data_IF_039313272166
#
_entry.id   IF_039313272166
#
_cell.length_a   1.000
_cell.length_b   1.000
_cell.length_c   1.000
_cell.angle_alpha   90.00
_cell.angle_beta   90.00
_cell.angle_gamma   90.00
#
_symmetry.space_group_name_H-M   'P 1'
#
loop_
_entity.id
_entity.type
_entity.pdbx_description
1 polymer ?
#
# COMPACT_ATOMS: atom_id res chain seq x y z
N UNK A 1 -27.22 -21.18 -21.10
CA UNK A 1 -26.21 -21.90 -20.24
C UNK A 1 -25.12 -21.19 -20.19
N UNK A 2 -24.27 -21.59 -21.73
CA UNK A 2 -23.19 -20.54 -22.48
C UNK A 2 -22.98 -19.50 -22.38
N UNK A 3 -23.68 -18.90 -22.57
CA UNK A 3 -23.51 -16.83 -22.49
C UNK A 3 -23.04 -16.74 -21.01
N UNK A 4 -24.03 -17.30 -19.95
CA UNK A 4 -23.69 -16.96 -18.53
C UNK A 4 -22.35 -17.05 -18.39
N UNK A 5 -21.78 -18.10 -18.62
CA UNK A 5 -20.51 -19.14 -18.50
C UNK A 5 -19.68 -18.35 -19.07
N UNK A 6 -19.80 -17.42 -20.00
CA UNK A 6 -18.68 -16.57 -20.69
C UNK A 6 -18.93 -15.76 -19.79
N UNK A 7 -19.56 -14.57 -19.70
CA UNK A 7 -20.18 -13.34 -18.76
C UNK A 7 -19.32 -13.39 -17.53
N UNK A 8 -19.66 -14.80 -17.04
CA UNK A 8 -19.03 -14.73 -15.49
C UNK A 8 -17.51 -15.10 -15.25
N UNK A 9 -17.16 -16.02 -16.42
CA UNK A 9 -15.78 -16.12 -16.61
C UNK A 9 -14.89 -14.64 -16.91
N UNK A 10 -15.86 -13.72 -17.67
CA UNK A 10 -14.68 -12.74 -18.68
C UNK A 10 -15.03 -11.93 -16.98
N UNK A 11 -15.87 -11.48 -16.24
CA UNK A 11 -16.14 -10.80 -14.92
C UNK A 11 -15.03 -10.94 -14.27
N UNK A 12 -14.60 -12.78 -13.67
CA UNK A 12 -14.03 -13.18 -13.08
C UNK A 12 -12.32 -13.12 -13.46
N UNK A 13 -12.53 -13.31 -14.43
CA UNK A 13 -10.89 -12.71 -15.11
C UNK A 13 -10.37 -11.24 -14.72
N UNK A 14 -11.45 -10.57 -15.22
CA UNK A 14 -11.43 -9.20 -14.68
C UNK A 14 -10.96 -8.80 -13.59
N UNK A 15 -11.47 -9.41 -12.52
CA UNK A 15 -11.36 -9.33 -11.07
C UNK A 15 -9.96 -9.69 -10.78
N UNK A 16 -9.59 -10.89 -11.08
CA UNK A 16 -8.00 -11.11 -10.99
C UNK A 16 -6.70 -9.92 -11.49
N UNK A 17 -7.32 -9.44 -12.60
CA UNK A 17 -6.10 -8.83 -13.58
C UNK A 17 -6.36 -7.45 -13.21
N UNK A 18 -7.41 -6.96 -12.63
CA UNK A 18 -7.76 -5.64 -11.56
C UNK A 18 -6.43 -5.55 -10.96
N UNK A 19 -5.71 -5.61 -10.08
CA UNK A 19 -4.53 -5.25 -9.16
C UNK A 19 -3.56 -5.40 -10.12
N UNK A 20 -3.49 -5.74 -11.10
CA UNK A 20 -1.85 -6.21 -11.97
C UNK A 20 -2.15 -5.10 -12.62
N UNK A 21 -3.28 -4.69 -13.72
CA UNK A 21 -3.65 -3.56 -14.57
C UNK A 21 -2.84 -2.44 -13.76
N UNK A 22 -3.68 -2.35 -12.44
CA UNK A 22 -3.13 -0.84 -11.54
C UNK A 22 -2.04 -0.85 -11.58
N UNK A 23 -1.20 -1.95 -10.69
CA UNK A 23 -0.34 -1.86 -10.55
C UNK A 23 1.02 -1.50 -11.52
N UNK A 24 0.45 -1.58 -12.83
CA UNK A 24 0.98 -1.52 -14.15
C UNK A 24 0.84 -0.45 -14.76
N UNK A 25 -0.06 0.78 -14.53
CA UNK A 25 -0.53 2.19 -14.54
C UNK A 25 0.59 3.08 -13.63
N UNK A 26 0.30 2.42 -12.26
CA UNK A 26 0.57 3.36 -11.52
C UNK A 26 1.77 2.75 -10.11
N UNK A 27 2.96 2.95 -9.88
CA UNK A 27 3.37 2.15 -9.22
C UNK A 27 3.31 2.75 -7.65
N UNK A 28 2.18 3.80 -7.45
CA UNK A 28 2.51 4.75 -6.00
C UNK A 28 0.99 4.43 -5.63
N UNK A 29 0.05 3.49 -6.22
CA UNK A 29 -1.16 2.98 -6.11
C UNK A 29 -0.59 2.09 -4.94
N UNK A 30 -1.82 1.74 -3.44
CA UNK A 30 -1.26 0.76 -2.59
C UNK A 30 -2.34 -0.19 -2.92
N UNK A 31 -1.67 -1.55 -4.19
CA UNK A 31 -2.49 -2.62 -4.29
C UNK A 31 -2.38 -3.87 -2.59
N UNK A 32 -2.09 -3.53 -1.45
CA UNK A 32 -1.75 -4.43 -1.01
C UNK A 32 -3.10 -4.57 -0.07
N UNK A 33 -4.70 -3.43 -0.30
CA UNK A 33 -5.83 -4.00 0.10
C UNK A 33 -6.48 -5.24 -0.60
N UNK A 34 -6.19 -5.33 -1.55
CA UNK A 34 -6.68 -5.99 -2.62
C UNK A 34 -6.31 -7.42 -2.50
N UNK A 35 -5.11 -7.46 -1.85
CA UNK A 35 -4.73 -9.28 -1.30
C UNK A 35 -4.89 -9.43 0.66
N UNK A 36 -4.65 -8.19 1.17
CA UNK A 36 -4.84 -8.13 2.22
C UNK A 36 -6.46 -9.05 2.69
N UNK A 37 -7.56 -8.87 1.56
CA UNK A 37 -8.74 -9.09 2.17
C UNK A 37 -9.24 -10.47 2.37
N UNK A 38 -8.10 -11.44 1.93
CA UNK A 38 -8.51 -12.42 2.50
C UNK A 38 -7.71 -13.11 3.47
N UNK A 39 -6.82 -12.57 4.35
CA UNK A 39 -5.90 -12.87 5.13
C UNK A 39 -6.66 -13.26 6.44
N UNK A 40 -7.18 -14.02 7.16
CA UNK A 40 -7.75 -14.34 8.11
C UNK A 40 -7.55 -14.27 9.69
N UNK A 41 -6.59 -13.28 9.44
CA UNK A 41 -6.23 -12.90 11.06
C UNK A 41 -7.09 -11.69 11.51
N UNK A 42 -7.55 -11.35 11.32
CA UNK A 42 -8.22 -9.62 11.90
C UNK A 42 -9.40 -9.26 11.84
N UNK A 43 -10.42 -10.23 12.52
CA UNK A 43 -11.72 -9.06 12.82
C UNK A 43 -12.25 -8.37 13.47
N UNK A 44 -11.34 -7.80 14.43
CA UNK A 44 -10.91 -6.29 15.11
C UNK A 44 -10.04 -5.54 14.12
N UNK A 45 -8.97 -5.60 13.25
CA UNK A 45 -8.33 -4.30 12.83
C UNK A 45 -8.85 -3.83 11.23
N UNK A 46 -9.54 -5.21 10.75
CA UNK A 46 -10.19 -4.64 9.49
C UNK A 46 -11.25 -4.07 9.80
N UNK A 47 -12.19 -3.25 10.51
CA UNK A 47 -12.58 -2.17 10.06
C UNK A 47 -12.00 -0.73 9.50
N UNK A 48 -12.76 -0.92 8.05
CA UNK A 48 -12.16 0.29 7.92
C UNK A 48 -13.13 1.52 8.45
N UNK A 49 -12.38 2.43 8.91
CA UNK A 49 -12.71 3.80 9.54
C UNK A 49 -12.93 4.49 8.60
N UNK A 50 -13.59 4.78 7.42
CA UNK A 50 -13.82 5.57 6.32
C UNK A 50 -14.05 6.99 7.14
N UNK A 51 -12.98 7.52 8.03
CA UNK A 51 -12.90 8.77 8.54
C UNK A 51 -12.02 9.44 7.74
N UNK A 52 -12.63 9.97 6.46
CA UNK A 52 -12.39 11.14 5.83
C UNK A 52 -12.15 12.13 6.58
N UNK A 53 -11.12 12.70 7.28
CA UNK A 53 -10.64 13.95 7.77
C UNK A 53 -10.26 14.39 6.27
N UNK A 54 -11.23 15.06 5.87
CA UNK A 54 -11.43 16.37 5.15
C UNK A 54 -11.00 17.54 5.89
N UNK A 55 -9.62 17.61 6.36
CA UNK A 55 -8.77 18.56 6.25
C UNK A 55 -9.16 19.80 5.53
N UNK A 56 -10.05 20.91 6.32
CA UNK A 56 -9.92 22.27 5.53
C UNK A 56 -8.83 23.27 5.41
N UNK A 57 -7.77 22.49 3.92
CA UNK A 57 -6.61 23.14 3.41
C UNK A 57 -6.93 24.68 3.10
N UNK A 58 -6.99 25.59 4.18
CA UNK A 58 -6.53 26.91 4.19
C UNK A 58 -5.26 26.65 3.88
N UNK A 59 -5.37 27.11 2.47
CA UNK A 59 -4.12 26.89 1.36
C UNK A 59 -3.25 28.67 2.00
N UNK A 60 -2.45 28.13 3.12
CA UNK A 60 -0.66 28.94 3.93
C UNK A 60 -0.03 29.26 1.99
N UNK A 61 -0.51 29.91 1.39
CA UNK A 61 0.44 30.69 0.61
C UNK A 61 1.92 31.33 0.81
N UNK A 62 2.15 31.33 1.87
CA UNK A 62 3.46 31.46 2.55
C UNK A 62 4.20 29.62 2.75
N UNK A 63 3.54 28.85 3.31
CA UNK A 63 4.53 27.63 3.21
C UNK A 63 4.68 26.76 2.18
N UNK A 64 3.63 27.20 1.27
CA UNK A 64 4.07 26.54 -0.59
C UNK A 64 5.68 27.64 -0.84
N UNK A 65 5.30 28.85 -1.28
CA UNK A 65 6.71 29.41 -1.52
C UNK A 65 7.43 29.49 -0.74
N UNK A 66 7.55 28.87 0.85
CA UNK A 66 8.71 28.08 1.29
C UNK A 66 9.63 26.97 1.09
N UNK A 67 8.71 26.00 0.45
CA UNK A 67 8.90 24.82 0.41
C UNK A 67 9.20 25.16 -1.29
N UNK A 68 8.25 25.66 -2.15
CA UNK A 68 9.42 26.05 -3.50
C UNK A 68 10.82 27.07 -3.75
N UNK A 69 11.32 27.57 -2.09
CA UNK A 69 12.15 28.04 -2.46
C UNK A 69 13.13 27.41 -1.71
N UNK A 70 12.97 26.39 -1.07
CA UNK A 70 13.91 25.33 -0.54
C UNK A 70 13.79 23.77 -1.47
N UNK A 71 12.89 23.25 -2.30
CA UNK A 71 13.40 22.47 -3.33
C UNK A 71 14.79 22.32 -4.31
N UNK A 72 15.46 23.56 -4.08
CA UNK A 72 17.09 23.73 -4.70
C UNK A 72 18.03 23.32 -3.74
N UNK A 73 17.51 23.66 -2.35
CA UNK A 73 18.10 22.88 -1.38
C UNK A 73 17.87 21.88 -1.11
N UNK A 74 18.66 20.56 -1.59
CA UNK A 74 18.91 19.62 -1.72
C UNK A 74 19.47 19.01 -0.28
N UNK A 75 19.17 19.44 0.44
CA UNK A 75 20.10 18.70 1.73
C UNK A 75 19.88 17.56 2.13
N UNK A 76 20.99 17.14 1.75
CA UNK A 76 21.70 15.58 2.05
C UNK A 76 21.58 15.25 3.50
N UNK A 77 20.68 14.46 4.12
CA UNK A 77 21.03 14.52 5.63
C UNK A 77 21.10 12.16 5.58
N UNK A 78 21.49 12.09 6.26
CA UNK A 78 22.05 10.53 6.53
C UNK A 78 21.78 10.13 7.74
N UNK A 79 20.85 9.74 7.70
CA UNK A 79 20.05 8.77 9.01
C UNK A 79 20.99 7.55 9.53
N UNK A 80 21.65 7.63 10.29
CA UNK A 80 22.03 6.44 10.57
C UNK A 80 21.42 5.44 11.50
N UNK A 81 20.54 4.50 10.52
CA UNK A 81 19.50 3.82 11.13
C UNK A 81 20.57 2.39 12.04
N UNK A 82 19.94 2.10 13.11
CA UNK A 82 20.28 1.29 14.00
C UNK A 82 20.03 -0.25 13.51
N UNK A 83 20.57 -1.28 12.98
CA UNK A 83 21.18 -2.24 12.49
C UNK A 83 19.91 -3.40 13.03
N UNK A 84 18.16 -3.49 13.01
CA UNK A 84 17.34 -4.12 13.66
C UNK A 84 17.84 -5.62 13.15
N UNK A 85 18.70 -5.93 13.40
CA UNK A 85 19.12 -7.56 13.66
C UNK A 85 17.64 -8.30 14.27
N UNK A 86 16.77 -9.22 13.09
CA UNK A 86 15.78 -10.32 13.56
C UNK A 86 16.72 -11.08 14.12
N UNK A 87 16.08 -11.06 15.88
CA UNK A 87 17.26 -11.90 16.62
C UNK A 87 16.43 -13.38 16.04
N UNK A 88 16.56 -14.71 15.25
CA UNK A 88 16.60 -15.65 15.28
C UNK A 88 16.07 -15.48 14.05
N UNK A 89 16.24 -16.01 13.02
CA UNK A 89 15.40 -16.33 11.56
C UNK A 89 15.82 -17.67 11.27
N UNK A 90 16.47 -18.62 12.16
CA UNK A 90 16.34 -20.06 12.07
C UNK A 90 16.72 -20.54 13.35
N UNK A 91 15.57 -21.48 14.43
CA UNK A 91 15.85 -22.38 14.99
C UNK A 91 16.83 -23.90 14.51
N UNK A 92 18.23 -24.31 15.88
CA UNK A 92 18.67 -25.05 15.21
C UNK A 92 17.97 -26.02 14.29
N UNK A 93 18.35 -27.23 13.30
CA UNK A 93 17.46 -28.18 13.07
C UNK A 93 17.44 -29.19 14.21
N UNK A 94 16.51 -30.04 14.50
CA UNK A 94 16.56 -31.29 15.53
C UNK A 94 17.21 -32.43 15.20
N UNK A 95 18.23 -32.38 16.03
CA UNK A 95 18.89 -33.86 15.72
C UNK A 95 18.02 -34.89 15.42
N UNK A 96 18.49 -36.10 14.48
CA UNK A 96 17.52 -36.76 13.93
C UNK A 96 17.91 -38.36 14.85
#
# INVERSE_FOLDING_TARGET
MKRLAYILSFIFMAFIATPSIVAYIDNSVDISFAFNVNEEENSSKNQINLEFNLEKHNSNYASIQYLQKHTLTKDYYSESYPIVSLDVICPPPKQA
#
